data_IF_013444162219
#
_entry.id   IF_013444162219
#
_cell.length_a   1.000
_cell.length_b   1.000
_cell.length_c   1.000
_cell.angle_alpha   90.00
_cell.angle_beta   90.00
_cell.angle_gamma   90.00
#
_symmetry.space_group_name_H-M   'P 1'
#
loop_
_entity.id
_entity.type
_entity.pdbx_description
1 polymer ?
#
# COMPACT_ATOMS: atom_id res chain seq x y z
N UNK A 1 7.14 -31.81 41.24
CA UNK A 1 7.00 -30.88 40.92
C UNK A 1 7.38 -31.70 39.21
N UNK A 2 6.22 -32.36 38.41
CA UNK A 2 6.09 -32.66 37.48
C UNK A 2 6.03 -31.46 36.35
N UNK A 3 6.80 -31.58 35.12
CA UNK A 3 6.92 -30.58 34.10
C UNK A 3 5.55 -30.46 33.70
N UNK A 4 4.93 -29.41 32.96
CA UNK A 4 3.54 -29.59 32.13
C UNK A 4 3.97 -30.55 31.30
N UNK A 5 3.09 -31.10 30.01
CA UNK A 5 3.51 -31.87 29.05
C UNK A 5 3.27 -30.72 27.45
N UNK A 6 4.48 -30.87 27.31
CA UNK A 6 4.88 -30.47 25.79
C UNK A 6 3.87 -30.55 24.81
N UNK A 7 3.05 -29.77 24.42
CA UNK A 7 1.79 -30.10 22.91
C UNK A 7 2.65 -29.71 22.14
N UNK A 8 2.81 -30.90 21.27
CA UNK A 8 3.88 -30.94 20.00
C UNK A 8 2.74 -29.72 19.30
N UNK A 9 3.56 -28.73 18.71
CA UNK A 9 2.98 -27.88 17.53
C UNK A 9 2.98 -28.62 16.55
N UNK A 10 1.95 -28.93 16.19
CA UNK A 10 1.22 -29.09 14.83
C UNK A 10 1.33 -28.46 13.63
N UNK A 11 2.57 -28.82 13.13
CA UNK A 11 3.33 -28.43 11.85
C UNK A 11 2.53 -29.18 11.20
N UNK A 12 1.58 -28.35 10.16
CA UNK A 12 0.72 -29.18 8.65
C UNK A 12 1.40 -29.31 7.63
N UNK A 13 2.19 -30.77 7.82
CA UNK A 13 3.01 -31.35 5.85
C UNK A 13 1.67 -30.64 4.76
N UNK A 14 1.91 -29.28 4.53
CA UNK A 14 1.40 -29.09 3.67
C UNK A 14 2.12 -30.25 1.89
N UNK A 15 1.28 -30.73 1.80
CA UNK A 15 1.36 -31.95 0.45
C UNK A 15 1.83 -30.58 -0.32
N UNK A 16 2.39 -31.13 -1.90
CA UNK A 16 2.47 -30.29 -2.53
C UNK A 16 1.79 -29.35 -3.46
N UNK A 17 0.38 -30.16 -3.50
CA UNK A 17 -0.57 -30.07 -4.25
C UNK A 17 -1.59 -28.50 -3.29
N UNK A 18 -1.23 -28.91 -2.19
CA UNK A 18 -1.95 -27.15 -0.96
C UNK A 18 -1.06 -26.31 -1.51
N UNK A 19 0.45 -26.69 -1.65
CA UNK A 19 1.07 -25.18 -2.00
C UNK A 19 1.36 -24.85 -3.20
N UNK A 20 0.87 -25.10 -4.35
CA UNK A 20 0.39 -24.96 -5.69
C UNK A 20 -0.57 -24.14 -5.64
N UNK A 21 -2.01 -24.82 -4.68
CA UNK A 21 -3.42 -24.12 -4.75
C UNK A 21 -3.25 -22.41 -4.54
N UNK A 22 -1.69 -22.47 -2.88
CA UNK A 22 -2.36 -21.22 -2.19
C UNK A 22 -0.97 -20.55 -3.13
N UNK A 23 -0.10 -20.58 -3.95
CA UNK A 23 0.66 -19.87 -4.73
C UNK A 23 -0.58 -19.70 -6.16
N UNK A 24 -1.56 -20.24 -6.35
CA UNK A 24 -2.05 -19.82 -6.99
C UNK A 24 -3.51 -18.33 -6.95
N UNK A 25 -3.58 -18.77 -5.67
CA UNK A 25 -4.48 -17.54 -4.84
C UNK A 25 -3.86 -16.32 -4.57
N UNK A 26 -2.81 -16.33 -4.28
CA UNK A 26 -2.01 -14.87 -4.30
C UNK A 26 -1.38 -14.74 -5.50
N UNK A 27 -1.34 -15.24 -6.56
CA UNK A 27 -0.66 -14.86 -7.32
C UNK A 27 -2.19 -14.61 -8.19
N UNK A 28 -2.99 -14.91 -8.19
CA UNK A 28 -4.72 -14.33 -8.60
C UNK A 28 -5.16 -12.88 -8.04
N UNK A 29 -4.79 -12.99 -6.77
CA UNK A 29 -4.88 -11.85 -5.28
C UNK A 29 -3.98 -10.59 -5.29
N UNK A 30 -3.02 -10.69 -6.56
CA UNK A 30 -1.94 -9.63 -6.63
C UNK A 30 -2.05 -9.50 -8.11
N UNK A 31 -2.65 -10.09 -9.43
CA UNK A 31 -3.47 -9.66 -10.04
C UNK A 31 -4.73 -8.93 -10.30
N UNK A 32 -5.49 -9.20 -9.22
CA UNK A 32 -6.76 -7.94 -8.54
C UNK A 32 -6.14 -6.77 -8.45
N UNK A 33 -5.70 -7.04 -7.41
CA UNK A 33 -4.66 -5.53 -7.17
C UNK A 33 -4.20 -4.83 -7.84
N UNK A 34 -3.27 -5.14 -8.60
CA UNK A 34 -2.76 -4.92 -9.97
C UNK A 34 -3.96 -4.43 -10.91
N UNK A 35 -4.96 -4.85 -11.07
CA UNK A 35 -5.70 -4.26 -12.24
C UNK A 35 -6.89 -3.13 -11.38
N UNK A 36 -7.30 -3.36 -10.18
CA UNK A 36 -8.09 -2.50 -9.56
C UNK A 36 -7.20 -0.80 -9.22
N UNK A 37 -5.85 -0.95 -8.59
CA UNK A 37 -5.03 -0.39 -8.53
C UNK A 37 -5.04 0.59 -10.27
N UNK A 38 -4.51 -0.08 -11.31
CA UNK A 38 -4.17 0.24 -12.43
C UNK A 38 -5.23 1.32 -12.95
N UNK A 39 -6.53 0.40 -12.85
CA UNK A 39 -7.78 1.01 -13.57
C UNK A 39 -8.25 2.23 -13.01
N UNK A 40 -7.85 2.20 -11.78
CA UNK A 40 -8.47 3.70 -10.21
C UNK A 40 -7.91 4.63 -10.56
N UNK A 41 -6.22 4.85 -11.13
CA UNK A 41 -5.46 5.73 -11.43
C UNK A 41 -5.51 5.87 -12.92
N UNK A 42 -5.76 5.36 -13.83
CA UNK A 42 -6.58 5.28 -15.21
C UNK A 42 -7.53 6.21 -15.50
N UNK A 43 -8.21 6.39 -15.00
CA UNK A 43 -9.80 6.40 -14.93
C UNK A 43 -9.85 8.16 -14.24
N UNK A 44 -9.06 7.81 -13.53
CA UNK A 44 -8.83 9.22 -12.18
C UNK A 44 -7.72 10.25 -13.11
N UNK A 45 -7.43 9.60 -14.11
CA UNK A 45 -5.98 10.06 -14.32
C UNK A 45 -5.71 11.79 -14.13
N UNK A 46 -6.80 12.39 -14.74
CA UNK A 46 -6.69 13.99 -14.19
C UNK A 46 -6.38 14.56 -12.99
N UNK A 47 -6.77 13.85 -12.07
CA UNK A 47 -6.88 14.20 -10.46
C UNK A 47 -5.38 13.33 -9.93
N UNK A 48 -5.09 12.36 -10.93
CA UNK A 48 -3.58 11.41 -10.25
C UNK A 48 -2.52 11.62 -10.60
N UNK A 49 -2.10 12.39 -11.68
CA UNK A 49 -0.76 13.25 -12.68
C UNK A 49 -0.86 14.70 -12.03
N UNK A 50 -1.78 15.41 -11.46
CA UNK A 50 -1.10 16.77 -10.94
C UNK A 50 -0.05 16.58 -10.09
N UNK A 51 0.23 17.89 -10.10
CA UNK A 51 1.60 18.08 -9.31
C UNK A 51 1.38 18.60 -7.89
N UNK A 52 -0.14 18.61 -7.50
CA UNK A 52 -0.75 18.35 -6.20
C UNK A 52 -1.43 17.17 -6.56
N UNK A 53 -0.56 16.09 -6.80
CA UNK A 53 -1.86 15.13 -7.01
C UNK A 53 -2.68 14.32 -6.11
N UNK A 54 -4.13 14.38 -5.99
CA UNK A 54 -4.74 12.84 -5.22
C UNK A 54 -5.47 11.48 -5.41
N UNK A 55 -4.41 10.47 -5.58
CA UNK A 55 -4.11 9.14 -6.12
C UNK A 55 -4.95 8.59 -5.24
N UNK A 56 -6.88 8.85 -5.82
CA UNK A 56 -7.85 7.65 -4.86
C UNK A 56 -7.25 6.38 -4.87
N UNK A 57 -6.87 5.91 -5.52
CA UNK A 57 -6.00 4.13 -5.55
C UNK A 57 -5.16 3.83 -4.64
N UNK A 58 -4.93 4.74 -4.45
CA UNK A 58 -3.14 4.45 -3.24
C UNK A 58 -4.42 4.25 -1.42
N UNK A 59 -6.07 4.40 -1.36
CA UNK A 59 -6.55 4.01 -0.86
C UNK A 59 -6.46 2.17 -0.56
N UNK A 60 -5.74 1.57 -1.59
CA UNK A 60 -5.47 0.24 -1.69
C UNK A 60 -4.33 -0.33 -1.10
N UNK A 61 -3.55 0.92 -0.10
CA UNK A 61 -2.00 0.70 -0.51
C UNK A 61 -2.14 0.10 1.14
N UNK A 62 -3.26 0.07 2.13
CA UNK A 62 -3.04 -0.31 3.76
C UNK A 62 -3.56 -1.77 3.15
N UNK A 63 -3.91 -2.61 2.31
CA UNK A 63 -4.38 -4.06 2.11
C UNK A 63 -3.04 -4.85 2.69
N UNK A 64 -1.76 -3.98 2.49
CA UNK A 64 -0.48 -4.81 2.46
C UNK A 64 -0.72 -5.16 4.15
N UNK A 65 -1.19 -4.33 4.51
CA UNK A 65 -1.34 -4.71 6.07
C UNK A 65 -1.86 -6.15 6.11
N UNK A 66 -3.07 -6.42 5.82
CA UNK A 66 -4.13 -7.81 5.89
C UNK A 66 -3.20 -8.57 5.19
N UNK A 67 -2.93 -8.28 3.87
CA UNK A 67 -2.85 -9.79 2.51
C UNK A 67 -1.05 -9.92 2.90
N UNK A 68 -0.36 -8.68 3.05
CA UNK A 68 0.92 -9.05 3.00
C UNK A 68 1.76 -8.99 1.24
N UNK A 69 2.47 -9.75 0.93
CA UNK A 69 3.26 -9.75 0.04
C UNK A 69 2.23 -9.83 -1.21
N UNK A 70 0.78 -10.79 -1.45
CA UNK A 70 0.18 -10.47 -2.86
C UNK A 70 0.05 -9.07 -2.94
N UNK A 71 -0.77 -8.45 -2.17
CA UNK A 71 -1.20 -6.98 -2.12
C UNK A 71 0.06 -6.12 -2.37
N UNK A 72 1.27 -6.12 -1.85
CA UNK A 72 2.26 -5.23 -1.74
C UNK A 72 2.80 -5.92 -3.63
N UNK A 73 2.99 -6.92 -4.15
CA UNK A 73 3.31 -6.98 -5.14
C UNK A 73 2.14 -6.53 -6.58
N UNK A 74 1.12 -6.95 -6.16
CA UNK A 74 -0.12 -6.32 -7.15
C UNK A 74 -0.40 -5.01 -6.84
N UNK A 75 0.04 -4.27 -5.91
CA UNK A 75 -0.08 -2.58 -5.85
C UNK A 75 1.22 -2.02 -6.83
N UNK A 76 2.57 -2.92 -6.54
CA UNK A 76 3.60 -2.17 -6.93
C UNK A 76 3.32 -2.54 -8.59
N UNK A 77 3.24 -3.51 -8.88
CA UNK A 77 2.65 -3.97 -10.86
C UNK A 77 1.51 -2.84 -11.42
N UNK A 78 0.54 -2.52 -10.49
CA UNK A 78 -0.52 -1.88 -10.67
C UNK A 78 -0.18 -0.49 -10.81
N UNK A 79 1.17 0.27 -10.04
CA UNK A 79 1.59 1.69 -10.11
C UNK A 79 2.18 1.64 -11.50
N UNK A 80 3.22 0.37 -11.58
CA UNK A 80 3.86 0.66 -12.73
C UNK A 80 3.28 0.60 -14.06
N UNK A 81 2.20 -0.32 -14.28
CA UNK A 81 0.96 0.06 -15.66
C UNK A 81 0.74 1.73 -15.23
N UNK A 82 0.06 2.16 -14.11
CA UNK A 82 -0.57 3.07 -14.39
C UNK A 82 0.35 4.57 -14.57
N UNK A 83 1.74 4.18 -13.91
CA UNK A 83 2.67 5.61 -14.61
C UNK A 83 2.95 5.58 -16.03
N UNK A 84 3.25 4.21 -16.14
CA UNK A 84 3.65 3.93 -17.97
C UNK A 84 2.44 4.69 -18.74
N UNK A 85 0.89 4.49 -18.32
CA UNK A 85 0.30 5.27 -18.91
C UNK A 85 -0.03 6.68 -18.99
N UNK A 86 0.38 7.02 -17.74
CA UNK A 86 0.53 8.62 -17.01
C UNK A 86 1.74 9.50 -17.59
N UNK A 87 2.40 8.97 -18.69
CA UNK A 87 3.29 9.67 -19.24
C UNK A 87 4.34 10.50 -18.63
N UNK A 88 4.48 10.72 -17.35
CA UNK A 88 5.41 11.42 -16.94
C UNK A 88 6.87 10.70 -16.75
N UNK A 89 7.42 9.51 -17.99
CA UNK A 89 8.21 9.44 -17.98
C UNK A 89 9.14 8.39 -16.95
N UNK A 90 10.27 7.65 -17.05
CA UNK A 90 10.05 6.22 -16.18
C UNK A 90 11.27 6.77 -14.90
N UNK A 91 11.55 7.93 -14.61
CA UNK A 91 11.89 8.26 -13.40
C UNK A 91 10.42 7.98 -12.65
N UNK A 92 9.43 8.24 -12.87
CA UNK A 92 7.90 8.32 -12.23
C UNK A 92 7.16 6.49 -12.65
N UNK A 93 7.63 5.56 -13.32
CA UNK A 93 7.07 4.50 -13.80
C UNK A 93 8.09 3.47 -12.68
N UNK A 94 8.89 3.49 -12.70
CA UNK A 94 10.06 2.95 -11.62
C UNK A 94 9.88 3.70 -10.20
N UNK A 95 9.76 5.14 -9.78
CA UNK A 95 9.99 6.07 -8.90
C UNK A 95 8.65 5.62 -8.24
N UNK A 96 7.68 5.69 -8.61
CA UNK A 96 6.52 5.28 -7.93
C UNK A 96 5.95 3.49 -7.47
N UNK A 97 6.57 2.93 -8.45
CA UNK A 97 6.65 1.63 -8.26
C UNK A 97 7.10 1.11 -6.94
N UNK A 98 8.70 1.56 -7.09
CA UNK A 98 9.49 1.62 -5.49
C UNK A 98 8.72 2.49 -4.70
N UNK A 99 8.16 3.59 -4.42
CA UNK A 99 7.55 4.22 -3.55
C UNK A 99 6.56 2.92 -2.73
N UNK A 100 5.37 2.50 -3.95
CA UNK A 100 4.31 1.56 -3.16
C UNK A 100 5.05 0.35 -2.62
N UNK A 101 6.13 0.08 -3.21
CA UNK A 101 6.67 -1.91 -3.04
C UNK A 101 7.37 -1.20 -1.47
N UNK A 102 8.11 0.12 -1.21
CA UNK A 102 8.97 0.37 -0.03
C UNK A 102 7.36 0.41 1.12
N UNK A 103 6.62 1.36 0.64
CA UNK A 103 5.82 2.06 1.66
C UNK A 103 4.74 0.67 2.24
N UNK A 104 4.35 -0.27 1.04
CA UNK A 104 3.91 -1.34 1.42
C UNK A 104 4.18 -2.35 2.26
N UNK A 105 5.44 -2.45 1.96
CA UNK A 105 6.56 -3.79 2.69
C UNK A 105 6.43 -3.04 4.71
N UNK A 106 6.76 -1.90 4.30
CA UNK A 106 7.24 -1.18 6.02
C UNK A 106 5.79 -1.36 6.76
N UNK A 107 4.75 -0.61 6.04
CA UNK A 107 3.71 -1.11 6.40
C UNK A 107 2.83 -2.14 7.00
N UNK A 108 3.53 -2.94 6.25
CA UNK A 108 2.90 -4.61 6.72
C UNK A 108 3.60 -4.75 7.68
N UNK A 109 4.83 -4.49 7.72
CA UNK A 109 6.10 -4.59 8.83
C UNK A 109 5.18 -4.62 10.64
N UNK A 110 5.20 -3.25 10.34
CA UNK A 110 4.83 -2.55 11.32
C UNK A 110 3.23 -2.53 11.86
N UNK A 111 2.50 -2.74 10.79
CA UNK A 111 1.08 -4.06 11.26
C UNK A 111 1.17 -5.14 12.32
N UNK A 112 2.34 -6.26 11.48
CA UNK A 112 2.72 -6.99 12.20
C UNK A 112 2.81 -6.66 13.78
N UNK A 113 3.34 -5.59 14.48
CA UNK A 113 3.84 -5.66 15.83
C UNK A 113 3.06 -5.44 16.60
N UNK A 114 1.62 -5.70 16.23
CA UNK A 114 0.22 -5.61 17.29
C UNK A 114 0.12 -4.88 18.18
N UNK A 115 0.65 -3.54 18.56
CA UNK A 115 0.66 -2.56 19.81
C UNK A 115 -0.65 -2.16 19.50
N UNK A 116 -0.68 -1.08 20.15
CA UNK A 116 -1.91 -0.36 20.25
C UNK A 116 -2.36 0.74 19.07
N UNK A 117 -2.92 0.90 17.73
CA UNK A 117 -2.85 1.78 16.81
C UNK A 117 -1.63 1.25 15.73
N UNK A 118 -1.25 -0.19 15.71
CA UNK A 118 -0.18 -0.28 15.00
C UNK A 118 -0.49 -0.15 13.42
N UNK A 119 -2.17 -0.25 13.05
CA UNK A 119 -2.73 0.14 12.07
C UNK A 119 -2.65 1.63 11.82
N UNK A 120 -2.75 1.75 11.97
CA UNK A 120 -3.20 3.30 11.77
C UNK A 120 -1.68 4.31 11.90
N UNK A 121 -0.83 3.88 12.84
CA UNK A 121 0.64 4.19 12.60
C UNK A 121 1.35 3.33 10.89
N UNK A 122 0.88 2.62 10.92
CA UNK A 122 1.28 1.61 9.68
C UNK A 122 0.47 2.60 8.82
N UNK A 123 -0.40 3.07 8.41
CA UNK A 123 -1.03 3.93 7.58
C UNK A 123 -0.12 5.51 7.40
N UNK A 124 0.05 5.54 8.31
CA UNK A 124 1.08 7.35 8.52
C UNK A 124 2.25 6.99 8.23
N UNK A 125 3.20 6.04 8.52
CA UNK A 125 4.26 5.68 7.99
C UNK A 125 4.02 5.52 6.47
N UNK A 126 3.01 4.57 6.00
CA UNK A 126 3.43 4.60 4.42
C UNK A 126 2.79 5.47 3.70
N UNK A 127 2.58 6.67 4.20
CA UNK A 127 2.13 8.04 3.56
C UNK A 127 3.36 8.74 4.08
N UNK A 128 4.03 8.84 4.44
CA UNK A 128 5.33 9.36 4.99
C UNK A 128 5.82 9.20 4.35
N UNK A 129 6.25 7.43 3.68
CA UNK A 129 7.49 6.76 2.55
C UNK A 129 6.70 7.22 1.22
N UNK A 130 5.58 7.39 1.17
CA UNK A 130 5.46 7.75 -0.63
C UNK A 130 5.73 9.13 -0.77
N UNK A 131 5.13 10.06 -0.19
CA UNK A 131 5.33 11.56 0.31
C UNK A 131 7.05 11.71 -0.04
N UNK A 132 7.66 11.42 0.91
CA UNK A 132 9.36 11.36 0.38
C UNK A 132 9.78 10.66 -0.74
N UNK A 133 9.36 9.33 -0.97
CA UNK A 133 9.70 9.03 -2.52
C UNK A 133 9.53 10.16 -3.91
N UNK A 134 7.89 9.70 -3.77
CA UNK A 134 7.47 10.77 -4.96
C UNK A 134 7.77 12.04 -5.12
N UNK A 135 7.50 12.74 -3.99
CA UNK A 135 7.41 14.15 -3.61
C UNK A 135 9.02 14.70 -4.36
N UNK A 136 9.84 13.74 -3.62
CA UNK A 136 11.47 14.10 -4.10
C UNK A 136 11.48 14.20 -5.65
N UNK A 137 10.99 12.89 -6.35
CA UNK A 137 11.47 12.42 -7.95
C UNK A 137 10.62 13.82 -8.56
N UNK A 138 9.00 14.05 -8.42
CA UNK A 138 8.24 14.36 -8.81
C UNK A 138 8.80 16.00 -9.20
N UNK A 139 8.92 16.42 -7.92
CA UNK A 139 9.70 17.71 -7.53
C UNK A 139 11.16 18.12 -8.87
N UNK A 140 11.47 16.85 -8.76
CA UNK A 140 12.98 17.08 -9.88
C UNK A 140 12.24 16.55 -11.26
N UNK A 141 11.29 16.10 -11.61
CA UNK A 141 10.92 15.65 -13.32
C UNK A 141 9.78 17.15 -13.34
N UNK A 142 9.11 17.55 -12.56
CA UNK A 142 8.34 18.62 -12.99
C UNK A 142 8.92 20.05 -12.93
N UNK A 143 10.46 20.27 -12.44
CA UNK A 143 10.77 21.35 -12.12
C UNK A 143 10.49 22.32 -11.26
N UNK A 144 9.34 21.74 -10.28
CA UNK A 144 8.44 22.83 -9.34
C UNK A 144 9.35 23.85 -8.84
N UNK A 145 8.71 25.41 -9.38
CA UNK A 145 9.62 26.26 -8.80
C UNK A 145 9.36 26.50 -7.19
N UNK A 146 9.98 27.58 -6.63
CA UNK A 146 10.20 28.12 -5.00
C UNK A 146 8.61 29.07 -5.51
N UNK A 147 7.89 28.52 -4.39
CA UNK A 147 6.54 29.45 -4.24
C UNK A 147 6.50 30.38 -3.37
N UNK A 148 6.25 31.79 -3.73
CA UNK A 148 6.20 33.02 -2.54
C UNK A 148 4.92 32.77 -1.85
N UNK A 149 4.74 32.40 -0.55
CA UNK A 149 3.41 32.55 -0.22
C UNK A 149 3.27 33.40 1.13
N UNK A 150 2.68 34.36 0.96
CA UNK A 150 2.45 35.97 2.16
C UNK A 150 3.95 36.34 2.66
N UNK A 151 4.93 36.60 1.27
CA UNK A 151 6.32 37.08 1.25
C UNK A 151 7.48 36.48 2.10
N UNK A 152 6.96 34.88 1.96
CA UNK A 152 7.62 34.09 2.61
C UNK A 152 7.87 32.84 1.67
N UNK A 153 9.56 32.82 1.17
CA UNK A 153 9.87 31.46 0.10
C UNK A 153 9.80 30.28 0.49
N UNK A 154 8.62 29.44 0.15
CA UNK A 154 8.85 27.99 0.13
C UNK A 154 9.43 27.08 -1.03
N UNK A 155 10.61 26.84 -0.57
CA UNK A 155 11.51 25.71 -1.57
C UNK A 155 10.21 24.92 -2.25
N UNK A 156 10.35 24.74 -3.96
CA UNK A 156 9.45 23.77 -4.78
C UNK A 156 9.55 22.43 -4.15
N UNK A 157 10.64 21.80 -3.51
CA UNK A 157 10.15 20.52 -2.78
C UNK A 157 9.63 20.17 -1.63
N UNK A 158 9.55 21.25 -0.97
CA UNK A 158 8.69 21.72 0.09
C UNK A 158 7.57 21.23 -0.46
N UNK A 159 6.89 22.21 -1.28
CA UNK A 159 5.49 22.57 -1.82
C UNK A 159 5.35 20.92 -2.46
N UNK A 160 6.14 20.40 -3.79
CA UNK A 160 5.72 19.18 -3.60
C UNK A 160 5.61 17.83 -2.66
N UNK A 161 6.33 18.14 -1.69
CA UNK A 161 5.83 17.46 -0.69
C UNK A 161 4.50 16.79 0.02
N UNK A 162 4.14 18.53 0.45
CA UNK A 162 3.35 19.03 0.98
C UNK A 162 1.78 18.51 -0.22
N UNK A 163 1.75 18.86 -1.31
CA UNK A 163 0.88 18.45 -2.08
C UNK A 163 0.63 16.49 -2.17
N UNK A 164 2.17 16.06 -2.34
CA UNK A 164 1.75 14.65 -2.18
C UNK A 164 1.46 14.26 -0.70
N UNK A 165 1.71 15.03 0.09
CA UNK A 165 1.06 14.42 1.84
C UNK A 165 -0.17 14.59 1.83
N UNK A 166 -0.81 15.57 1.08
CA UNK A 166 -2.33 15.96 1.80
C UNK A 166 -2.87 15.09 0.93
N UNK A 167 -2.71 14.56 -0.85
CA UNK A 167 -3.14 14.27 -1.32
C UNK A 167 -3.13 12.76 -0.62
N UNK A 168 -1.90 11.88 -0.22
CA UNK A 168 -1.80 10.77 0.47
C UNK A 168 -2.79 10.61 2.14
N UNK A 169 -2.99 12.17 2.89
CA UNK A 169 -3.50 11.70 3.76
C UNK A 169 -5.05 11.59 3.31
N UNK A 170 -5.93 11.84 2.26
CA UNK A 170 -7.08 11.57 2.06
C UNK A 170 -6.54 9.75 1.80
N UNK A 171 -5.69 9.59 0.68
CA UNK A 171 -6.55 8.39 -0.30
C UNK A 171 -5.88 7.53 0.52
N UNK A 172 -4.76 7.27 1.20
CA UNK A 172 -4.20 6.35 2.27
C UNK A 172 -4.91 6.64 3.71
N UNK A 173 -4.66 7.29 4.13
CA UNK A 173 -4.94 7.33 6.12
C UNK A 173 -6.52 7.72 5.82
N UNK A 174 -7.33 8.58 5.12
CA UNK A 174 -8.63 9.02 5.82
C UNK A 174 -9.44 7.49 4.92
N UNK A 175 -9.37 7.10 3.56
CA UNK A 175 -10.07 5.74 2.95
C UNK A 175 -9.67 4.77 2.75
N UNK A 176 -8.17 4.86 2.79
CA UNK A 176 -7.53 3.57 2.90
C UNK A 176 -7.69 2.60 4.25
N UNK A 177 -7.40 3.64 5.53
CA UNK A 177 -7.85 3.53 6.75
C UNK A 177 -9.12 2.71 7.00
N UNK A 178 -9.89 3.58 6.51
CA UNK A 178 -11.03 2.93 6.52
C UNK A 178 -11.67 1.76 5.63
N UNK A 179 -11.20 1.72 4.58
CA UNK A 179 -11.37 0.17 4.08
C UNK A 179 -10.70 -0.84 4.49
N UNK A 180 -9.33 -0.55 5.25
CA UNK A 180 -9.06 -1.57 5.99
C UNK A 180 -9.43 -1.72 7.23
N UNK A 181 -10.61 -1.28 7.93
CA UNK A 181 -11.11 -1.57 8.85
C UNK A 181 -12.60 -1.99 8.70
N UNK A 182 -13.23 -1.78 7.45
CA UNK A 182 -13.91 -2.83 7.19
C UNK A 182 -13.60 -4.13 6.83
N UNK A 183 -12.75 -3.50 5.85
CA UNK A 183 -12.14 -5.37 5.28
C UNK A 183 -11.73 -6.42 6.38
N UNK A 184 -11.51 -5.60 7.64
CA UNK A 184 -10.59 -6.08 8.37
C UNK A 184 -11.48 -7.03 9.42
N UNK A 185 -13.22 -7.06 9.64
CA UNK A 185 -14.14 -7.47 9.97
C UNK A 185 -14.68 -8.86 9.74
N UNK A 186 -14.56 -9.86 10.94
CA UNK A 186 -14.92 -11.18 11.07
C UNK A 186 -16.09 -12.14 9.72
N UNK A 187 -16.98 -10.78 9.83
CA UNK A 187 -17.72 -11.17 8.24
C UNK A 187 -17.20 -11.45 7.10
N UNK A 188 -16.28 -10.75 7.05
CA UNK A 188 -15.02 -10.31 5.16
C UNK A 188 -14.13 -11.23 5.46
N UNK A 189 -13.36 -11.08 6.28
CA UNK A 189 -12.34 -12.44 6.62
C UNK A 189 -12.66 -13.91 6.70
N UNK A 190 -13.41 -13.88 7.07
CA UNK A 190 -13.84 -15.97 7.69
C UNK A 190 -13.99 -16.51 6.32
N UNK A 191 -15.10 -15.69 4.99
CA UNK A 191 -14.96 -16.67 3.88
C UNK A 191 -14.33 -16.31 3.18
N UNK A 192 -12.67 -15.39 3.02
CA UNK A 192 -11.37 -15.17 3.05
C UNK A 192 -10.41 -16.69 3.07
N UNK A 193 -10.35 -16.32 4.29
CA UNK A 193 -9.74 -17.81 5.38
C UNK A 193 -10.07 -18.94 4.56
N UNK A 194 -11.59 -19.12 4.72
CA UNK A 194 -12.02 -20.34 4.39
C UNK A 194 -11.69 -21.62 2.65
N UNK A 195 -11.21 -20.19 2.13
CA UNK A 195 -11.06 -20.49 0.52
C UNK A 195 -9.38 -20.39 0.64
N UNK A 196 -8.50 -20.14 1.56
CA UNK A 196 -7.37 -20.73 1.71
C UNK A 196 -6.39 -19.18 1.23
N UNK A 197 -7.04 -18.35 1.47
CA UNK A 197 -6.46 -16.80 1.56
C UNK A 197 -5.81 -16.30 3.17
N UNK A 198 -4.66 -15.99 3.15
CA UNK A 198 -3.51 -15.94 4.29
C UNK A 198 -3.96 -14.28 4.70
N UNK A 199 -4.97 -14.02 5.77
CA UNK A 199 -4.97 -12.81 6.26
C UNK A 199 -4.49 -12.63 7.45
N UNK A 200 -3.87 -11.51 7.93
CA UNK A 200 -2.57 -11.22 8.95
C UNK A 200 -4.29 -10.21 9.92
N UNK A 201 -4.75 -10.50 10.78
CA UNK A 201 -5.16 -9.93 12.03
C UNK A 201 -4.94 -9.62 13.03
N UNK A 202 -5.30 -8.70 14.04
CA UNK A 202 -4.90 -8.79 15.37
C UNK A 202 -5.55 -9.77 16.23
N UNK A 203 -6.15 -10.58 15.65
CA UNK A 203 -6.76 -11.33 16.39
C UNK A 203 -6.14 -12.65 16.38
N UNK A 204 -4.86 -12.67 16.15
CA UNK A 204 -4.20 -14.01 16.61
C UNK A 204 -3.24 -13.73 17.10
#
# INVERSE_FOLDING_TARGET
MESPPTVPLYKPRLGGENLGRINAINSALSALFAAIYAIGVIMLAPISFMPFQVRIADCLMPMAILFGWPAIIGLTLGCLVANFFGGLGYIDVIGGSVANMAAGFIAWKIGLRRFHGSWFVATIVENLTVTAIVGFYLWFILAIPDVIINGIVVPGLAASWAGIFMGSLVAINALGYALLRILSRSSVIGPLRSHGLRVYTKEE
#
